data_IF_124078026895
#
_entry.id   IF_124078026895
#
_cell.length_a   1.000
_cell.length_b   1.000
_cell.length_c   1.000
_cell.angle_alpha   90.00
_cell.angle_beta   90.00
_cell.angle_gamma   90.00
#
_symmetry.space_group_name_H-M   'P 1'
#
loop_
_entity.id
_entity.type
_entity.pdbx_description
1 polymer ?
#
# COMPACT_ATOMS: atom_id res chain seq x y z
N UNK A 1 27.78 -46.50 -29.12
CA UNK A 1 26.55 -46.13 -28.36
C UNK A 1 26.14 -44.97 -27.58
N UNK A 2 27.05 -44.03 -28.36
CA UNK A 2 27.18 -42.17 -28.11
C UNK A 2 26.44 -41.35 -28.80
N UNK A 3 26.40 -41.59 -30.45
CA UNK A 3 25.63 -40.21 -30.97
C UNK A 3 24.17 -40.32 -30.86
N UNK A 4 23.30 -42.10 -30.48
CA UNK A 4 21.68 -41.73 -30.35
C UNK A 4 21.98 -41.21 -29.07
N UNK A 5 22.38 -41.44 -28.03
CA UNK A 5 22.02 -41.49 -26.92
C UNK A 5 21.83 -39.42 -26.75
N UNK A 6 23.52 -38.85 -26.95
CA UNK A 6 23.38 -37.33 -27.46
C UNK A 6 22.34 -37.24 -28.13
N UNK A 7 21.35 -37.42 -29.21
CA UNK A 7 20.40 -36.71 -30.07
C UNK A 7 19.46 -37.22 -29.33
N UNK A 8 19.10 -38.61 -28.46
CA UNK A 8 17.53 -38.55 -27.41
C UNK A 8 17.79 -37.22 -26.35
N UNK A 9 18.95 -37.13 -25.34
CA UNK A 9 18.93 -36.12 -24.74
C UNK A 9 18.84 -34.83 -24.91
N UNK A 10 18.89 -34.46 -26.26
CA UNK A 10 18.67 -32.97 -27.51
C UNK A 10 17.20 -33.20 -27.69
N UNK A 11 16.68 -34.18 -27.71
CA UNK A 11 15.20 -34.10 -28.00
C UNK A 11 13.93 -34.30 -26.57
N UNK A 12 14.86 -34.78 -25.98
CA UNK A 12 13.92 -34.13 -24.55
C UNK A 12 14.31 -32.56 -24.22
N UNK A 13 15.33 -31.97 -24.39
CA UNK A 13 15.70 -30.83 -23.51
C UNK A 13 14.78 -29.50 -24.29
N UNK A 14 14.22 -29.56 -25.99
CA UNK A 14 13.77 -29.37 -26.63
C UNK A 14 11.79 -29.09 -25.97
N UNK A 15 11.85 -29.61 -25.35
CA UNK A 15 10.41 -29.76 -24.34
C UNK A 15 10.42 -29.04 -23.21
N UNK A 16 10.98 -28.49 -22.71
CA UNK A 16 11.58 -27.91 -20.95
C UNK A 16 11.38 -26.52 -21.61
N UNK A 17 11.46 -25.98 -22.78
CA UNK A 17 11.49 -24.55 -23.07
C UNK A 17 9.97 -23.69 -22.64
N UNK A 18 9.32 -23.46 -21.29
CA UNK A 18 8.07 -22.57 -21.12
C UNK A 18 8.45 -20.92 -21.13
N UNK A 19 8.39 -20.50 -22.52
CA UNK A 19 8.25 -19.04 -22.33
C UNK A 19 6.80 -18.74 -22.23
N UNK A 20 7.32 -17.18 -21.06
CA UNK A 20 5.93 -16.88 -20.02
C UNK A 20 5.12 -15.74 -21.40
N UNK A 21 4.11 -15.51 -21.99
CA UNK A 21 3.52 -14.92 -22.57
C UNK A 21 3.33 -13.18 -22.08
N UNK A 22 3.84 -12.37 -23.16
CA UNK A 22 3.73 -10.87 -22.56
C UNK A 22 2.79 -10.77 -23.32
N UNK A 23 1.19 -9.79 -22.80
CA UNK A 23 0.44 -8.90 -23.46
C UNK A 23 0.03 -7.67 -23.27
N UNK A 24 -1.15 -6.93 -23.95
CA UNK A 24 -1.38 -5.83 -23.26
C UNK A 24 -2.41 -5.48 -22.94
N UNK A 25 -3.13 -4.52 -22.48
CA UNK A 25 -4.41 -4.32 -21.81
C UNK A 25 -4.54 -3.44 -22.41
N UNK A 26 -6.20 -2.70 -22.82
CA UNK A 26 -6.76 -1.93 -23.41
C UNK A 26 -6.35 -0.31 -23.02
N UNK A 27 -5.63 -0.10 -21.52
CA UNK A 27 -4.83 1.54 -21.24
C UNK A 27 -3.61 0.89 -21.19
N UNK A 28 -2.98 0.24 -22.53
CA UNK A 28 -1.76 0.06 -23.18
C UNK A 28 -0.86 -0.73 -21.91
N UNK A 29 -1.40 -1.07 -20.95
CA UNK A 29 -0.14 -1.66 -19.93
C UNK A 29 -0.08 -3.10 -19.87
N UNK A 30 1.62 -3.64 -19.74
CA UNK A 30 2.00 -4.62 -20.14
C UNK A 30 1.64 -5.71 -19.27
N UNK A 31 1.00 -6.94 -19.56
CA UNK A 31 1.27 -8.14 -18.72
C UNK A 31 2.12 -9.22 -18.89
N UNK A 32 2.29 -10.38 -17.96
CA UNK A 32 2.74 -11.05 -18.32
C UNK A 32 1.60 -12.23 -17.82
N UNK A 33 1.41 -13.56 -18.72
CA UNK A 33 0.35 -14.51 -18.77
C UNK A 33 1.07 -15.58 -18.49
N UNK A 34 0.55 -16.61 -17.46
CA UNK A 34 0.88 -17.54 -17.10
C UNK A 34 0.30 -18.92 -17.30
N UNK A 35 0.75 -20.17 -17.77
CA UNK A 35 0.04 -21.26 -18.14
C UNK A 35 -1.01 -21.46 -17.32
N UNK A 36 -1.12 -21.25 -15.89
CA UNK A 36 -1.78 -21.92 -14.44
C UNK A 36 -3.08 -20.80 -15.53
N UNK A 37 -3.47 -19.83 -16.20
CA UNK A 37 -4.83 -19.06 -16.49
C UNK A 37 -4.57 -17.83 -15.67
N UNK A 38 -4.01 -17.69 -14.71
CA UNK A 38 -3.50 -15.91 -14.21
C UNK A 38 -2.51 -15.22 -14.69
N UNK A 39 -2.44 -14.32 -14.37
CA UNK A 39 -1.33 -12.84 -15.30
C UNK A 39 -1.08 -12.17 -14.02
N UNK A 40 -0.07 -11.27 -14.49
CA UNK A 40 0.33 -10.39 -13.44
C UNK A 40 0.81 -8.83 -14.36
N UNK A 41 1.15 -7.98 -13.99
CA UNK A 41 1.34 -6.79 -14.52
C UNK A 41 2.79 -7.13 -14.47
N UNK A 42 3.36 -6.79 -16.06
CA UNK A 42 4.79 -6.92 -16.26
C UNK A 42 5.39 -5.80 -14.98
N UNK A 43 6.40 -5.85 -14.59
CA UNK A 43 7.38 -4.73 -14.02
C UNK A 43 7.03 -3.21 -14.59
N UNK A 44 6.15 -2.37 -14.12
CA UNK A 44 5.98 -1.20 -14.73
C UNK A 44 7.11 -0.23 -14.63
N UNK A 45 7.99 -0.38 -15.45
CA UNK A 45 9.18 0.85 -15.04
C UNK A 45 9.23 2.10 -14.12
N UNK A 46 7.06 2.44 -14.42
CA UNK A 46 6.93 3.44 -13.68
C UNK A 46 6.03 2.91 -12.62
N UNK A 47 6.33 1.45 -11.94
CA UNK A 47 6.09 1.95 -10.74
C UNK A 47 7.28 0.68 -10.02
N UNK A 48 8.34 1.71 -9.54
CA UNK A 48 9.28 1.11 -9.14
C UNK A 48 9.22 -0.28 -8.28
N UNK A 49 10.04 -1.48 -8.27
CA UNK A 49 10.10 -2.73 -7.39
C UNK A 49 9.71 -2.23 -6.23
N UNK A 50 8.73 -2.52 -5.79
CA UNK A 50 8.66 -2.46 -4.32
C UNK A 50 8.34 -4.05 -3.79
N UNK A 51 9.38 -4.68 -4.06
CA UNK A 51 10.20 -5.97 -3.54
C UNK A 51 10.75 -5.68 -2.49
N UNK A 52 11.55 -4.01 -2.55
CA UNK A 52 12.03 -3.54 -1.24
C UNK A 52 11.75 -3.60 0.22
N UNK A 53 11.76 -4.45 1.01
CA UNK A 53 11.63 -4.28 2.46
C UNK A 53 11.60 -2.82 3.47
N UNK A 54 10.26 -2.81 3.64
CA UNK A 54 10.03 -1.11 3.76
C UNK A 54 10.87 -0.98 5.39
N UNK A 55 11.51 0.22 4.53
CA UNK A 55 12.62 0.78 5.85
C UNK A 55 11.90 0.52 7.10
N UNK A 56 12.48 0.69 8.23
CA UNK A 56 11.66 0.59 9.84
C UNK A 56 13.00 1.80 9.95
N UNK A 57 11.54 3.56 10.07
CA UNK A 57 12.56 4.51 10.53
C UNK A 57 12.54 4.37 12.18
N UNK A 58 13.39 4.74 13.09
CA UNK A 58 14.00 4.66 14.42
C UNK A 58 13.69 6.17 15.17
N UNK A 59 13.70 6.88 13.96
CA UNK A 59 13.61 8.34 14.75
C UNK A 59 12.60 8.45 15.91
N UNK A 60 13.15 8.95 17.07
CA UNK A 60 11.69 9.62 18.22
C UNK A 60 10.57 10.49 17.32
N UNK A 61 9.99 9.89 17.45
CA UNK A 61 8.30 11.00 16.79
C UNK A 61 7.89 11.54 17.93
N UNK A 62 7.62 12.93 18.51
CA UNK A 62 7.30 13.55 19.67
C UNK A 62 6.16 14.31 19.19
N UNK A 63 5.10 14.88 19.79
CA UNK A 63 4.07 15.62 19.42
C UNK A 63 4.63 17.01 19.64
N UNK A 64 4.47 18.01 18.38
CA UNK A 64 4.73 19.30 18.42
C UNK A 64 3.62 20.50 19.57
N UNK A 65 4.80 20.85 20.24
CA UNK A 65 3.67 21.80 21.40
C UNK A 65 2.61 22.58 20.79
N UNK A 66 2.81 22.36 19.53
CA UNK A 66 1.22 23.11 18.59
C UNK A 66 -0.15 22.52 19.04
N UNK A 67 0.10 20.90 18.68
CA UNK A 67 -0.80 19.93 18.89
C UNK A 67 -1.88 19.50 20.56
N UNK A 68 -2.35 20.68 20.48
CA UNK A 68 -3.04 20.93 21.94
C UNK A 68 -4.50 20.36 22.04
N UNK A 69 -5.14 19.65 21.11
CA UNK A 69 -6.28 18.77 20.94
C UNK A 69 -6.03 17.64 20.80
N UNK A 70 -6.68 16.65 21.35
CA UNK A 70 -6.88 15.07 21.42
C UNK A 70 -7.91 14.78 21.19
N UNK A 71 -7.67 14.40 19.29
CA UNK A 71 -9.83 13.61 19.20
C UNK A 71 -9.07 12.05 19.56
N UNK A 72 -9.05 11.53 20.31
CA UNK A 72 -9.69 10.37 20.59
C UNK A 72 -10.32 9.38 19.91
N UNK A 73 -9.90 8.04 19.77
CA UNK A 73 -11.47 6.87 19.36
C UNK A 73 -11.91 6.77 20.51
N UNK A 74 -13.43 6.39 19.97
CA UNK A 74 -14.11 5.65 20.82
C UNK A 74 -14.29 3.89 20.31
N UNK A 75 -13.24 3.53 19.24
CA UNK A 75 -13.50 2.11 19.21
C UNK A 75 -11.84 1.23 19.85
N UNK A 76 -10.88 1.92 19.69
CA UNK A 76 -9.56 1.27 20.38
C UNK A 76 -8.85 2.63 20.71
N UNK A 77 -8.09 1.81 21.95
CA UNK A 77 -7.37 3.21 22.64
C UNK A 77 -6.02 3.54 21.50
N UNK A 78 -6.66 4.60 21.09
CA UNK A 78 -5.75 5.63 20.74
C UNK A 78 -6.06 7.09 20.23
N UNK A 79 -5.26 7.74 19.73
CA UNK A 79 -5.63 9.23 19.63
C UNK A 79 -4.77 9.94 18.83
N UNK A 80 -5.10 10.90 18.31
CA UNK A 80 -4.82 12.04 16.77
C UNK A 80 -4.32 13.28 17.85
N UNK A 81 -3.10 13.81 18.02
CA UNK A 81 -2.88 14.93 18.22
C UNK A 81 -3.57 15.84 17.18
N UNK A 82 -4.02 17.17 17.66
CA UNK A 82 -4.15 18.30 16.56
C UNK A 82 -4.14 19.31 17.08
N UNK A 83 -3.28 20.44 16.10
CA UNK A 83 -3.53 21.82 16.30
C UNK A 83 -4.62 21.92 15.66
N UNK A 84 -5.65 22.72 16.86
CA UNK A 84 -7.23 23.08 16.33
C UNK A 84 -6.69 24.37 15.45
N UNK A 85 -6.14 25.34 15.69
CA UNK A 85 -6.00 26.42 14.85
C UNK A 85 -5.93 26.34 13.24
N UNK A 86 -5.07 25.14 13.09
CA UNK A 86 -4.62 24.48 11.43
C UNK A 86 -5.62 23.80 10.83
N UNK A 87 -6.24 22.73 11.71
CA UNK A 87 -7.05 21.41 11.34
C UNK A 87 -8.23 21.41 12.08
N UNK A 88 -9.35 21.16 11.32
CA UNK A 88 -10.61 20.63 12.02
C UNK A 88 -10.84 19.15 11.74
N UNK A 89 -11.74 18.55 12.36
CA UNK A 89 -12.41 17.12 12.74
C UNK A 89 -13.79 17.24 12.58
N UNK A 90 -14.22 15.53 11.90
CA UNK A 90 -15.77 15.50 11.85
C UNK A 90 -15.28 14.09 11.97
N UNK A 91 -16.81 13.79 12.46
CA UNK A 91 -16.63 11.77 12.45
C UNK A 91 -17.01 11.32 10.77
N UNK A 92 -17.30 10.12 10.73
CA UNK A 92 -18.00 9.58 9.53
C UNK A 92 -19.00 10.17 9.36
N UNK A 93 -19.76 10.40 7.28
CA UNK A 93 -20.94 10.66 7.24
C UNK A 93 -21.37 9.53 7.70
N UNK A 94 -23.25 9.93 7.93
CA UNK A 94 -24.19 8.67 8.03
C UNK A 94 -24.02 7.58 7.16
N UNK A 95 -23.92 7.66 5.80
CA UNK A 95 -23.85 6.89 4.82
C UNK A 95 -21.81 6.17 4.72
N UNK A 96 -21.32 6.01 5.78
CA UNK A 96 -20.21 5.36 5.48
C UNK A 96 -19.32 4.81 6.96
N UNK A 97 -18.82 3.91 7.61
CA UNK A 97 -18.34 3.28 8.41
C UNK A 97 -16.96 3.05 8.78
N UNK A 98 -16.51 3.94 7.88
CA UNK A 98 -14.50 4.22 7.81
C UNK A 98 -14.44 5.37 6.93
N UNK A 99 -13.78 6.40 7.53
CA UNK A 99 -13.32 6.45 8.92
C UNK A 99 -13.97 6.76 9.84
N UNK A 100 -13.65 6.53 10.81
CA UNK A 100 -14.14 7.04 12.16
C UNK A 100 -14.05 8.40 12.55
N UNK A 101 -13.24 9.06 12.37
CA UNK A 101 -12.80 10.42 12.05
C UNK A 101 -11.82 10.94 10.55
N UNK A 102 -12.06 12.22 10.06
CA UNK A 102 -12.05 12.58 8.74
C UNK A 102 -11.09 14.14 9.31
N UNK A 103 -10.16 14.35 8.79
CA UNK A 103 -9.67 15.65 9.53
C UNK A 103 -9.11 16.62 8.51
N UNK A 104 -9.52 18.05 7.82
CA UNK A 104 -8.99 18.58 6.64
C UNK A 104 -8.29 20.07 7.40
N UNK A 105 -7.03 20.59 6.62
CA UNK A 105 -6.43 21.44 6.82
C UNK A 105 -7.65 22.96 6.58
N UNK A 106 -7.48 23.68 7.69
CA UNK A 106 -8.26 25.05 7.22
C UNK A 106 -7.78 26.11 5.97
N UNK A 107 -6.08 25.75 5.82
CA UNK A 107 -5.47 26.53 5.14
C UNK A 107 -5.27 26.00 3.13
N UNK A 108 -6.04 25.17 3.11
CA UNK A 108 -5.72 24.58 1.68
C UNK A 108 -6.69 23.33 1.81
N UNK A 109 -6.01 22.15 0.83
CA UNK A 109 -6.60 21.19 0.36
C UNK A 109 -6.48 19.73 1.05
N UNK A 110 -5.69 20.28 2.16
CA UNK A 110 -4.81 18.75 2.75
C UNK A 110 -6.10 17.89 3.83
N UNK A 111 -5.74 16.72 3.63
CA UNK A 111 -7.18 16.09 3.85
C UNK A 111 -6.40 14.79 4.82
N UNK A 112 -6.86 14.36 5.81
CA UNK A 112 -6.34 13.24 6.56
C UNK A 112 -7.53 12.64 7.12
N UNK A 113 -7.56 11.35 7.38
CA UNK A 113 -8.48 10.36 8.14
C UNK A 113 -8.00 9.11 8.98
N UNK A 114 -8.87 9.07 10.00
CA UNK A 114 -8.56 8.16 11.54
C UNK A 114 -9.41 6.73 10.98
N UNK A 115 -8.78 5.96 10.42
CA UNK A 115 -9.65 4.19 10.55
C UNK A 115 -8.99 3.39 11.41
N UNK A 116 -10.17 3.12 12.15
CA UNK A 116 -9.76 2.20 13.37
C UNK A 116 -10.44 0.87 12.69
N UNK A 117 -9.69 -0.33 12.83
CA UNK A 117 -9.96 -1.47 12.98
C UNK A 117 -9.61 -2.42 14.30
N UNK A 118 -11.15 -3.13 14.54
CA UNK A 118 -10.88 -3.71 15.54
C UNK A 118 -10.12 -5.25 15.52
N UNK A 119 -10.02 -5.92 14.56
CA UNK A 119 -9.07 -6.76 13.94
C UNK A 119 -7.75 -6.70 13.10
N UNK A 120 -6.61 -7.33 13.79
CA UNK A 120 -5.41 -7.34 13.68
C UNK A 120 -5.22 -7.05 12.11
N UNK A 121 -4.52 -6.38 11.69
CA UNK A 121 -4.58 -6.43 10.26
C UNK A 121 -3.32 -6.66 9.83
N UNK A 122 -2.80 -7.24 8.78
CA UNK A 122 -1.25 -7.59 8.56
C UNK A 122 -0.92 -6.31 8.12
N UNK A 123 0.41 -5.79 8.66
CA UNK A 123 1.12 -4.32 8.22
C UNK A 123 1.19 -3.84 6.60
N UNK A 124 1.52 -5.65 6.39
CA UNK A 124 2.01 -5.74 5.25
C UNK A 124 1.00 -5.24 3.87
N UNK A 125 0.21 -5.50 4.32
CA UNK A 125 -1.46 -5.43 3.55
C UNK A 125 -1.93 -3.84 3.60
N UNK A 126 -1.59 -3.27 4.95
CA UNK A 126 -2.04 -1.96 5.19
C UNK A 126 -1.51 -0.38 4.01
N UNK A 127 -0.37 -1.02 3.64
CA UNK A 127 -0.42 0.01 1.91
C UNK A 127 -1.12 -0.68 1.29
N UNK A 128 -1.47 -1.92 0.58
CA UNK A 128 -2.25 -1.39 -0.35
C UNK A 128 -3.62 -0.88 0.42
N UNK A 129 -3.62 -0.90 0.79
CA UNK A 129 -5.67 -0.57 1.35
C UNK A 129 -5.78 0.60 1.81
N UNK A 130 -4.32 1.20 2.22
CA UNK A 130 -4.11 2.62 2.08
C UNK A 130 -4.31 3.58 0.95
N UNK A 131 -3.46 2.82 0.14
CA UNK A 131 -3.65 3.19 -0.86
C UNK A 131 -4.89 3.18 -2.53
N UNK A 132 -6.23 1.57 -2.06
CA UNK A 132 -6.74 1.58 -2.56
C UNK A 132 -7.81 3.08 -2.38
N UNK A 133 -7.86 3.22 -0.39
CA UNK A 133 -8.64 3.92 -0.01
C UNK A 133 -8.04 5.53 -0.64
N UNK A 134 -7.32 5.81 -0.92
CA UNK A 134 -6.16 6.93 -1.35
C UNK A 134 -7.23 7.24 -2.85
N UNK A 135 -7.00 6.15 -3.44
CA UNK A 135 -7.59 5.76 -5.36
C UNK A 135 -8.98 6.02 -5.37
N UNK A 136 -9.84 5.66 -4.16
CA UNK A 136 -11.45 6.29 -4.00
C UNK A 136 -11.51 7.87 -4.11
N UNK A 137 -10.41 8.70 -3.63
CA UNK A 137 -10.06 10.00 -3.57
C UNK A 137 -9.84 10.53 -4.62
N UNK A 138 -8.74 10.14 -5.30
CA UNK A 138 -7.97 10.78 -6.33
C UNK A 138 -7.20 9.23 -7.37
N UNK A 139 -7.68 9.56 -8.28
CA UNK A 139 -8.35 7.86 -9.16
C UNK A 139 -6.39 7.80 -9.51
N UNK A 140 -5.66 8.68 -9.82
CA UNK A 140 -4.39 8.70 -10.02
C UNK A 140 -3.15 8.78 -9.17
N UNK A 141 -4.04 8.09 -7.68
CA UNK A 141 -2.91 8.42 -6.63
C UNK A 141 -2.21 7.45 -6.81
N UNK A 142 -1.07 7.86 -5.78
CA UNK A 142 -0.01 7.00 -5.96
C UNK A 142 1.70 6.80 -4.88
N UNK A 143 2.10 5.86 -4.58
CA UNK A 143 2.60 5.57 -3.21
C UNK A 143 4.59 6.30 -3.91
N UNK A 144 4.62 7.72 -3.38
CA UNK A 144 5.92 8.22 -3.24
C UNK A 144 6.87 7.90 -2.04
N UNK A 145 6.34 7.33 -1.37
CA UNK A 145 7.00 7.38 0.00
C UNK A 145 6.57 5.82 0.91
N UNK A 146 7.00 5.68 2.18
CA UNK A 146 6.58 4.00 2.57
C UNK A 146 7.47 4.07 3.71
N UNK A 147 7.40 4.21 4.88
CA UNK A 147 8.07 3.27 6.23
C UNK A 147 7.31 3.20 7.20
N UNK A 148 7.73 2.36 8.24
CA UNK A 148 7.58 1.56 9.24
C UNK A 148 8.09 2.77 10.28
N UNK A 149 7.21 3.39 11.34
CA UNK A 149 7.77 4.10 12.38
C UNK A 149 7.79 3.06 13.79
N UNK A 150 8.34 3.48 14.62
CA UNK A 150 8.73 3.13 15.98
C UNK A 150 7.43 4.54 16.70
N UNK A 151 6.66 4.47 17.44
CA UNK A 151 5.89 5.73 18.07
C UNK A 151 6.14 4.52 19.68
N UNK A 152 6.46 5.60 20.55
CA UNK A 152 6.66 5.43 22.25
C UNK A 152 5.56 3.86 22.43
N UNK A 153 4.48 3.52 21.90
CA UNK A 153 4.24 2.64 22.39
C UNK A 153 3.26 1.51 21.27
N UNK A 154 3.88 1.65 20.24
CA UNK A 154 3.34 0.86 19.07
C UNK A 154 4.21 1.04 17.39
N UNK A 155 3.98 0.53 16.36
CA UNK A 155 4.36 0.32 15.46
C UNK A 155 3.57 0.59 14.25
N UNK A 156 3.65 1.82 13.64
CA UNK A 156 2.85 2.59 12.68
C UNK A 156 2.59 2.19 11.32
N UNK A 157 1.97 2.46 10.06
CA UNK A 157 2.74 2.54 9.08
C UNK A 157 2.24 3.72 8.43
N UNK A 158 3.51 4.28 7.47
CA UNK A 158 3.06 5.98 6.97
C UNK A 158 3.14 5.96 5.10
#
# INVERSE_FOLDING_TARGET
>A
MNKFVILFFLLIAVNTSRAQINALTENGRQVVLFDNGTWKYSADSTGGNLTDTIKTNRAKFVKSPYATFLVKSNTVNVGVYINPAKWTFSPHRDNEIVPEYRFSLKSGNGQAMLATEKTPINLKNMRNIALINAQKAAADARITGQEYRITIIKRCFI
#
